data_IF_640865791338
#
_entry.id   IF_640865791338
#
_cell.length_a   1.000
_cell.length_b   1.000
_cell.length_c   1.000
_cell.angle_alpha   90.00
_cell.angle_beta   90.00
_cell.angle_gamma   90.00
#
_symmetry.space_group_name_H-M   'P 1'
#
loop_
_entity.id
_entity.type
_entity.pdbx_description
1 polymer ?
#
# COMPACT_ATOMS: atom_id res chain seq x y z
N UNK A 1 -16.48 -6.19 8.82
CA UNK A 1 -15.67 -5.06 8.39
C UNK A 1 -16.42 -4.82 7.04
N UNK A 2 -16.70 -3.61 6.69
CA UNK A 2 -17.20 -3.31 5.26
C UNK A 2 -15.88 -2.99 4.11
N UNK A 3 -16.27 -3.64 3.12
CA UNK A 3 -14.78 -3.95 1.80
C UNK A 3 -14.30 -2.67 2.35
N UNK A 4 -14.96 -1.15 1.80
CA UNK A 4 -14.57 0.07 1.59
C UNK A 4 -13.47 0.41 3.37
N UNK A 5 -13.85 -0.02 4.25
CA UNK A 5 -13.31 0.40 5.67
C UNK A 5 -11.80 -0.64 5.80
N UNK A 6 -11.90 -1.60 5.33
CA UNK A 6 -10.88 -2.55 5.01
C UNK A 6 -9.75 -2.00 4.19
N UNK A 7 -10.13 -1.62 2.62
CA UNK A 7 -9.41 -1.01 1.75
C UNK A 7 -8.87 0.55 2.63
N UNK A 8 -9.84 1.57 3.36
CA UNK A 8 -9.31 2.64 3.75
C UNK A 8 -8.25 2.59 4.40
N UNK A 9 -8.34 1.23 6.06
CA UNK A 9 -7.58 0.48 6.63
C UNK A 9 -5.91 0.27 5.90
N UNK A 10 -6.25 -0.48 4.94
CA UNK A 10 -5.29 -0.65 4.26
C UNK A 10 -3.97 0.47 3.40
N UNK A 11 -5.25 1.28 3.23
CA UNK A 11 -4.23 2.63 2.42
C UNK A 11 -3.76 3.41 3.89
N UNK A 12 -4.27 3.45 4.75
CA UNK A 12 -3.65 4.19 6.16
C UNK A 12 -2.76 3.18 6.86
N UNK A 13 -2.45 2.12 6.56
CA UNK A 13 -1.38 1.42 7.00
C UNK A 13 -0.64 1.70 6.42
N UNK A 14 -0.33 1.58 4.79
CA UNK A 14 0.46 1.94 4.14
C UNK A 14 1.53 3.57 4.51
N UNK A 15 0.42 4.75 4.30
CA UNK A 15 0.86 5.95 4.80
C UNK A 15 1.71 5.87 5.98
N UNK A 16 1.49 5.27 6.96
CA UNK A 16 1.65 5.01 8.33
C UNK A 16 3.06 4.32 8.83
N UNK A 17 3.65 3.65 7.32
CA UNK A 17 5.00 2.39 7.49
C UNK A 17 6.00 3.17 7.60
N UNK A 18 7.13 2.88 8.26
CA UNK A 18 8.02 3.56 8.43
C UNK A 18 9.23 2.62 7.22
N UNK A 19 9.40 2.96 5.74
CA UNK A 19 9.44 2.55 4.94
C UNK A 19 11.19 2.30 4.68
N UNK A 20 11.25 3.37 6.25
CA UNK A 20 13.06 3.34 6.45
C UNK A 20 13.53 2.12 7.12
N UNK A 21 12.59 1.10 7.69
CA UNK A 21 12.93 0.78 8.94
C UNK A 21 13.93 -0.36 9.03
N UNK A 22 14.29 -1.01 7.47
CA UNK A 22 15.97 -1.57 7.47
C UNK A 22 17.24 -0.73 7.84
N UNK A 23 16.82 0.72 7.70
CA UNK A 23 18.05 1.83 7.93
C UNK A 23 18.25 2.13 9.01
N UNK A 24 17.45 1.90 9.90
CA UNK A 24 17.36 2.23 11.85
C UNK A 24 18.83 1.56 12.09
N UNK A 25 19.68 2.64 12.68
CA UNK A 25 20.81 2.24 12.96
C UNK A 25 20.45 1.32 14.70
N UNK A 26 18.71 1.48 14.67
CA UNK A 26 19.08 1.12 16.57
C UNK A 26 17.59 0.23 15.92
N UNK A 27 17.94 -1.28 16.32
CA UNK A 27 16.71 -2.44 15.64
C UNK A 27 15.69 -2.66 16.07
N UNK A 28 15.66 -2.29 17.58
CA UNK A 28 14.55 -2.03 18.39
C UNK A 28 13.90 -1.04 19.10
N UNK A 29 12.83 -0.33 18.81
CA UNK A 29 11.35 -1.09 18.26
C UNK A 29 11.06 -0.98 17.00
N UNK A 30 11.85 -0.47 16.38
CA UNK A 30 11.63 -0.11 14.62
C UNK A 30 11.02 -0.91 14.13
N UNK A 31 12.03 -2.55 13.73
CA UNK A 31 11.95 -3.23 13.29
C UNK A 31 10.72 -3.93 13.66
N UNK A 32 10.41 -4.26 14.93
CA UNK A 32 8.97 -4.74 15.27
C UNK A 32 7.63 -4.44 15.16
N UNK A 33 7.76 -3.09 15.12
CA UNK A 33 6.76 -1.65 14.58
C UNK A 33 6.32 -2.02 13.16
N UNK A 34 7.56 -1.69 12.24
CA UNK A 34 7.44 -2.26 10.79
C UNK A 34 7.02 -3.55 10.31
N UNK A 35 7.64 -4.64 10.60
CA UNK A 35 6.82 -5.97 10.76
C UNK A 35 5.45 -6.24 11.41
N UNK A 36 5.47 -5.24 12.37
CA UNK A 36 3.96 -5.64 12.80
C UNK A 36 3.18 -5.08 11.79
N UNK A 37 3.47 -3.73 11.29
CA UNK A 37 2.61 -2.79 10.01
C UNK A 37 2.19 -3.44 9.18
N UNK A 38 3.71 -4.48 8.55
CA UNK A 38 3.17 -5.07 7.60
C UNK A 38 2.22 -6.55 7.93
N UNK A 39 2.54 -6.83 8.77
CA UNK A 39 1.60 -8.04 8.88
C UNK A 39 0.14 -7.89 8.81
N UNK A 40 -0.10 -6.38 9.71
CA UNK A 40 -1.43 -6.16 9.38
C UNK A 40 -1.95 -5.62 8.61
N UNK A 41 -1.11 -5.04 7.48
CA UNK A 41 -1.09 -4.87 6.04
C UNK A 41 -2.08 -6.06 5.23
N UNK A 42 -0.81 -7.25 5.57
CA UNK A 42 -1.17 -8.26 4.65
C UNK A 42 -2.71 -9.03 5.15
N UNK A 43 -2.63 -8.82 6.48
CA UNK A 43 -4.14 -9.73 7.17
C UNK A 43 -5.20 -8.97 6.93
N UNK A 44 -4.97 -7.63 6.50
CA UNK A 44 -6.19 -6.91 5.61
C UNK A 44 -6.56 -6.82 4.26
N UNK A 45 -5.49 -6.85 3.83
CA UNK A 45 -5.46 -7.18 2.20
C UNK A 45 -6.28 -8.56 2.10
N UNK A 46 -5.50 -9.78 2.49
CA UNK A 46 -6.52 -10.95 2.52
C UNK A 46 -7.83 -11.10 2.67
N UNK A 47 -8.43 -10.50 4.03
CA UNK A 47 -9.62 -10.80 4.26
C UNK A 47 -10.56 -9.87 3.02
N UNK A 48 -10.41 -9.16 2.08
CA UNK A 48 -10.76 -8.46 0.52
C UNK A 48 -11.17 -9.93 -0.36
N UNK A 49 -12.58 -10.08 -0.46
CA UNK A 49 -13.11 -10.82 -1.23
C UNK A 49 -13.07 -10.60 -2.97
N UNK A 50 -12.53 -9.75 -3.02
CA UNK A 50 -12.19 -9.35 -4.44
C UNK A 50 -11.15 -9.39 -4.62
N UNK A 51 -10.43 -10.32 -5.69
CA UNK A 51 -8.75 -10.57 -6.05
C UNK A 51 -8.17 -9.62 -6.74
N UNK A 52 -9.21 -8.79 -7.63
CA UNK A 52 -8.32 -7.59 -8.08
C UNK A 52 -8.01 -6.71 -7.06
N UNK A 53 -9.13 -5.80 -6.28
CA UNK A 53 -8.56 -5.04 -5.61
C UNK A 53 -7.30 -5.66 -4.18
N UNK A 54 -7.17 -6.88 -4.24
CA UNK A 54 -6.33 -7.10 -3.25
C UNK A 54 -4.83 -7.27 -3.90
N UNK A 55 -4.99 -7.94 -5.48
CA UNK A 55 -3.46 -7.31 -6.33
C UNK A 55 -3.74 -6.33 -6.34
N UNK A 56 -3.99 -4.86 -6.62
CA UNK A 56 -3.95 -4.15 -6.83
C UNK A 56 -3.14 -3.38 -5.02
N UNK A 57 -3.91 -3.64 -4.39
CA UNK A 57 -3.30 -3.15 -2.77
C UNK A 57 -1.78 -3.70 -2.98
N UNK A 58 -1.95 -4.71 -3.15
CA UNK A 58 -0.37 -5.67 -2.96
C UNK A 58 0.68 -4.94 -3.97
N UNK A 59 0.08 -4.99 -5.00
CA UNK A 59 1.11 -4.39 -5.99
C UNK A 59 1.74 -2.87 -5.19
N UNK A 60 0.48 -2.30 -4.93
CA UNK A 60 0.91 -0.73 -4.55
C UNK A 60 1.55 -0.52 -3.41
N UNK A 61 1.77 -1.54 -2.34
CA UNK A 61 2.99 -1.19 -1.53
C UNK A 61 4.30 -2.20 -1.98
N UNK A 62 4.45 -2.84 -3.47
CA UNK A 62 5.65 -2.89 -4.06
C UNK A 62 6.00 -1.40 -4.47
N UNK A 63 5.16 -0.81 -5.20
CA UNK A 63 5.20 -0.12 -6.45
C UNK A 63 5.63 1.30 -5.07
N UNK A 64 5.39 1.04 -3.80
CA UNK A 64 5.88 2.30 -2.90
C UNK A 64 7.23 1.93 -2.16
N UNK A 65 7.39 0.76 -1.92
CA UNK A 65 8.63 0.38 -1.54
C UNK A 65 9.79 0.71 -2.57
N UNK A 66 9.57 0.26 -3.95
CA UNK A 66 10.73 0.45 -5.16
C UNK A 66 11.03 1.86 -4.93
N UNK A 67 10.27 2.84 -5.10
CA UNK A 67 9.78 4.51 -5.26
C UNK A 67 10.70 4.77 -4.44
N UNK A 68 10.43 4.20 -2.82
CA UNK A 68 11.33 5.02 -2.01
C UNK A 68 12.77 4.79 -1.66
N UNK A 69 12.92 3.11 -1.91
CA UNK A 69 14.27 2.83 -2.10
C UNK A 69 14.66 3.21 -3.74
N UNK A 70 14.63 3.47 -4.34
CA UNK A 70 15.14 4.16 -5.66
C UNK A 70 15.49 5.95 -5.21
N UNK A 71 15.03 6.33 -4.29
CA UNK A 71 15.03 7.71 -4.29
C UNK A 71 15.87 8.18 -2.97
N UNK A 72 16.29 7.01 -2.44
CA UNK A 72 16.71 7.15 -0.81
C UNK A 72 17.79 7.96 -0.41
N UNK A 73 18.52 8.00 -1.94
CA UNK A 73 20.15 8.46 -0.83
C UNK A 73 19.88 10.28 -2.91
N UNK A 74 19.16 9.62 -3.31
CA UNK A 74 19.63 10.76 -4.08
C UNK A 74 17.93 10.57 -5.40
N UNK A 75 17.01 11.92 -5.24
CA UNK A 75 16.28 11.97 -6.77
C UNK A 75 16.16 11.10 -7.73
N UNK A 76 15.89 10.02 -8.00
CA UNK A 76 15.50 9.30 -9.37
C UNK A 76 13.64 9.82 -9.95
N UNK A 77 14.14 10.59 -10.79
CA UNK A 77 12.74 11.68 -11.35
C UNK A 77 12.09 10.18 -12.03
N UNK A 78 12.72 9.18 -13.27
CA UNK A 78 12.44 8.52 -13.68
C UNK A 78 11.43 7.42 -13.15
N UNK A 79 12.31 6.86 -12.05
CA UNK A 79 11.76 6.22 -10.88
C UNK A 79 10.35 6.98 -10.18
N UNK A 80 10.50 8.19 -9.93
CA UNK A 80 9.13 9.08 -9.58
C UNK A 80 8.24 9.60 -10.81
N UNK A 81 8.46 9.34 -11.83
CA UNK A 81 7.41 9.30 -12.38
C UNK A 81 6.70 7.92 -13.12
N UNK A 82 7.32 6.73 -13.49
CA UNK A 82 7.15 5.45 -12.74
C UNK A 82 5.68 4.83 -12.33
N UNK A 83 6.18 5.82 -11.08
CA UNK A 83 5.58 5.51 -9.38
C UNK A 83 4.30 6.23 -9.63
N UNK A 84 4.23 7.27 -9.67
CA UNK A 84 2.90 8.19 -10.20
C UNK A 84 2.09 7.96 -11.07
N UNK A 85 2.74 7.14 -12.17
CA UNK A 85 1.77 6.78 -13.49
C UNK A 85 1.35 5.23 -12.47
N UNK A 86 1.59 4.36 -12.13
CA UNK A 86 1.59 2.90 -11.68
C UNK A 86 0.41 3.18 -10.32
N UNK A 87 0.47 4.45 -9.59
CA UNK A 87 0.05 4.64 -8.21
C UNK A 87 -1.50 4.72 -8.68
N UNK A 88 -1.63 6.10 -9.69
CA UNK A 88 -2.89 6.55 -10.45
C UNK A 88 -3.74 5.30 -11.03
N UNK A 89 -2.69 4.26 -11.65
CA UNK A 89 -3.86 3.04 -12.05
C UNK A 89 -4.18 2.35 -11.06
N UNK A 90 -3.48 1.86 -10.30
CA UNK A 90 -3.30 1.10 -9.14
C UNK A 90 -4.75 1.85 -7.94
N UNK A 91 -4.81 2.80 -7.92
CA UNK A 91 -5.98 3.56 -7.08
C UNK A 91 -7.34 3.92 -7.92
N UNK A 92 -7.14 3.84 -9.25
CA UNK A 92 -8.34 3.97 -9.94
C UNK A 92 -9.20 2.54 -9.51
N UNK A 93 -8.21 0.68 -9.55
CA UNK A 93 -8.86 -0.42 -8.89
C UNK A 93 -9.35 -0.30 -8.03
N UNK A 94 -8.79 -0.04 -6.73
CA UNK A 94 -8.85 0.11 -5.72
C UNK A 94 -10.29 1.09 -4.74
N UNK A 95 -10.23 1.61 -5.70
CA UNK A 95 -11.27 2.62 -5.38
C UNK A 95 -12.39 2.16 -5.70
N UNK A 96 -13.56 1.84 -5.55
CA UNK A 96 -14.60 1.18 -6.03
C UNK A 96 -15.23 2.53 -6.52
N UNK A 97 -15.41 2.48 -7.69
CA UNK A 97 -16.59 3.69 -8.37
C UNK A 97 -17.76 3.47 -7.81
N UNK A 98 -18.14 4.19 -7.58
CA UNK A 98 -20.20 4.67 -7.31
C UNK A 98 -20.90 3.97 -7.74
N UNK A 99 -20.45 3.68 -9.35
CA UNK A 99 -21.31 2.59 -9.95
C UNK A 99 -21.29 1.29 -9.70
N UNK A 100 -20.43 0.46 -9.02
CA UNK A 100 -20.38 -0.78 -8.69
C UNK A 100 -21.26 -0.74 -6.97
N UNK A 101 -21.54 0.20 -6.78
CA UNK A 101 -22.48 -0.36 -5.32
C UNK A 101 -24.08 0.51 -5.71
N UNK A 102 -24.56 0.62 -6.99
CA UNK A 102 -26.18 0.43 -7.85
C UNK A 102 -25.92 -0.79 -8.31
N UNK A 103 -25.22 -1.74 -8.44
CA UNK A 103 -25.95 -3.04 -9.20
C UNK A 103 -25.96 -4.48 -8.00
N UNK A 104 -25.78 -4.11 -6.87
CA UNK A 104 -26.14 -4.72 -5.78
C UNK A 104 -27.05 -4.46 -4.68
N UNK A 105 -28.50 -3.76 -5.20
CA UNK A 105 -29.42 -3.26 -4.65
C UNK A 105 -30.45 -3.95 -5.10
#
# INVERSE_FOLDING_TARGET
MATVEIINKALATMNNHDWYWMMADYSHPAMDYARGNMRYFVELVASIKNSTIENALRELWIATYDYIHANMWSKDEKASKLYETKKAELMAIILPSESGQMMAA
#
